data_IF_688269431518
#
_entry.id   IF_688269431518
#
_cell.length_a   1.000
_cell.length_b   1.000
_cell.length_c   1.000
_cell.angle_alpha   90.00
_cell.angle_beta   90.00
_cell.angle_gamma   90.00
#
_symmetry.space_group_name_H-M   'P 1'
#
loop_
_entity.id
_entity.type
_entity.pdbx_description
1 polymer ?
#
# COMPACT_ATOMS: atom_id res chain seq x y z
N UNK A 1 60.20 -51.27 34.52
CA UNK A 1 58.79 -50.09 35.80
C UNK A 1 58.13 -49.65 34.86
N UNK A 2 56.64 -50.36 34.39
CA UNK A 2 55.69 -49.61 33.67
C UNK A 2 54.71 -48.59 34.41
N UNK A 3 54.85 -47.41 33.96
CA UNK A 3 53.47 -46.62 34.56
C UNK A 3 52.55 -46.30 33.52
N UNK A 4 50.99 -47.23 34.32
CA UNK A 4 49.78 -47.15 33.83
C UNK A 4 49.10 -45.59 34.13
N UNK A 5 48.91 -44.95 33.20
CA UNK A 5 48.64 -43.10 33.64
C UNK A 5 47.32 -43.45 33.14
N UNK A 6 46.13 -43.66 33.82
CA UNK A 6 44.78 -44.05 32.99
C UNK A 6 43.95 -42.42 32.84
N UNK A 7 43.69 -41.98 32.03
CA UNK A 7 43.96 -41.12 31.11
C UNK A 7 42.24 -41.34 31.19
N UNK A 8 41.40 -40.50 31.88
CA UNK A 8 40.09 -40.43 31.92
C UNK A 8 39.31 -39.62 30.99
N UNK A 9 39.03 -40.04 29.93
CA UNK A 9 38.42 -39.09 28.15
C UNK A 9 36.57 -38.85 28.95
N UNK A 10 36.22 -37.72 29.48
CA UNK A 10 35.20 -36.92 30.04
C UNK A 10 35.02 -36.61 28.26
N UNK A 11 34.41 -37.25 27.68
CA UNK A 11 33.25 -37.19 26.79
C UNK A 11 32.01 -35.93 27.15
N UNK A 12 32.02 -34.79 26.51
CA UNK A 12 31.14 -34.00 26.98
C UNK A 12 30.31 -33.86 26.42
N UNK A 13 29.14 -34.08 26.36
CA UNK A 13 27.67 -34.26 25.43
C UNK A 13 27.83 -33.47 24.76
N UNK A 14 28.60 -33.08 23.13
CA UNK A 14 28.16 -32.06 22.35
C UNK A 14 26.50 -31.58 21.63
N UNK A 15 25.57 -32.44 22.02
CA UNK A 15 24.22 -32.59 21.38
C UNK A 15 23.15 -31.73 21.83
N UNK A 16 23.18 -30.83 22.97
CA UNK A 16 22.51 -30.39 23.15
C UNK A 16 21.76 -28.46 22.80
N UNK A 17 22.79 -28.33 21.90
CA UNK A 17 23.00 -26.90 21.88
C UNK A 17 22.78 -26.75 20.53
N UNK A 18 22.73 -27.95 19.63
CA UNK A 18 22.17 -27.63 17.69
C UNK A 18 21.05 -27.89 17.58
N UNK A 19 20.05 -28.54 18.56
CA UNK A 19 18.54 -28.40 18.19
C UNK A 19 17.55 -27.33 18.56
N UNK A 20 18.60 -26.50 19.42
CA UNK A 20 18.26 -25.22 19.92
C UNK A 20 18.64 -23.72 18.34
N UNK A 21 18.98 -23.66 18.03
CA UNK A 21 19.72 -23.10 16.40
C UNK A 21 18.46 -23.32 15.24
N UNK A 22 17.47 -24.51 15.41
CA UNK A 22 16.80 -24.75 14.20
C UNK A 22 15.94 -23.77 14.10
N UNK A 23 15.43 -22.67 14.67
CA UNK A 23 14.95 -21.88 14.00
C UNK A 23 15.64 -20.47 13.74
N UNK A 24 16.96 -20.32 13.63
CA UNK A 24 18.04 -19.21 13.05
C UNK A 24 18.59 -20.23 11.98
N UNK A 25 17.56 -21.39 11.24
CA UNK A 25 18.04 -22.70 10.07
C UNK A 25 17.73 -21.08 9.04
N UNK A 26 18.46 -21.65 8.12
CA UNK A 26 19.06 -20.12 6.69
C UNK A 26 17.30 -20.63 5.84
N UNK A 27 17.01 -21.43 5.90
CA UNK A 27 15.70 -21.85 4.99
C UNK A 27 14.81 -20.81 5.59
N UNK A 28 14.19 -20.91 6.92
CA UNK A 28 12.97 -20.19 7.40
C UNK A 28 13.11 -18.67 6.99
N UNK A 29 14.67 -18.47 7.27
CA UNK A 29 15.35 -16.88 6.69
C UNK A 29 14.81 -16.44 5.58
N UNK A 30 15.90 -17.08 4.31
CA UNK A 30 15.02 -17.18 3.28
C UNK A 30 13.63 -17.23 2.58
N UNK A 31 12.50 -17.91 3.26
CA UNK A 31 11.74 -17.85 3.07
C UNK A 31 11.08 -15.96 3.39
N UNK A 32 11.46 -16.07 4.90
CA UNK A 32 10.62 -14.64 5.29
C UNK A 32 11.68 -13.71 4.48
N UNK A 33 12.67 -13.96 4.04
CA UNK A 33 13.25 -12.56 3.24
C UNK A 33 12.64 -13.17 1.50
N UNK A 34 12.46 -13.79 1.12
CA UNK A 34 11.68 -14.03 -0.18
C UNK A 34 10.32 -13.49 -0.19
N UNK A 35 9.26 -13.29 1.03
CA UNK A 35 8.48 -13.21 1.24
C UNK A 35 8.30 -11.44 1.21
N UNK A 36 9.05 -10.75 2.65
CA UNK A 36 9.82 -9.69 2.42
C UNK A 36 9.63 -8.55 1.15
N UNK A 37 10.46 -9.07 0.69
CA UNK A 37 11.16 -8.47 -1.02
C UNK A 37 9.83 -8.83 -1.92
N UNK A 38 8.82 -9.96 -1.64
CA UNK A 38 8.09 -9.76 -3.02
C UNK A 38 6.81 -8.65 -2.53
N UNK A 39 6.93 -8.65 -1.13
CA UNK A 39 5.92 -7.35 -0.63
C UNK A 39 6.54 -6.05 -0.95
N UNK A 40 7.76 -6.00 -0.90
CA UNK A 40 8.35 -4.53 -0.72
C UNK A 40 7.69 -4.24 -2.62
N UNK A 41 8.36 -5.42 -3.18
CA UNK A 41 7.89 -5.43 -5.07
C UNK A 41 6.52 -4.87 -4.80
N UNK A 42 5.96 -5.63 -4.50
CA UNK A 42 4.65 -4.99 -4.63
C UNK A 42 4.24 -3.66 -4.54
N UNK A 43 4.67 -3.01 -3.27
CA UNK A 43 4.54 -1.84 -3.14
C UNK A 43 5.18 -0.63 -3.68
N UNK A 44 6.68 -1.20 -4.51
CA UNK A 44 6.68 -0.67 -5.55
C UNK A 44 6.06 0.19 -6.61
N UNK A 45 5.98 -1.17 -7.21
CA UNK A 45 4.35 -1.13 -8.72
C UNK A 45 3.65 -0.63 -8.22
N UNK A 46 2.72 -0.67 -7.20
CA UNK A 46 1.62 0.09 -6.68
C UNK A 46 1.86 2.00 -6.73
N UNK A 47 3.45 2.34 -6.18
CA UNK A 47 3.61 3.66 -6.12
C UNK A 47 4.13 3.57 -7.44
N UNK A 48 4.65 3.50 -8.47
CA UNK A 48 4.82 3.79 -9.61
C UNK A 48 3.71 4.08 -10.20
N UNK A 49 2.42 2.86 -10.04
CA UNK A 49 1.15 3.16 -10.89
C UNK A 49 0.43 4.31 -10.38
N UNK A 50 0.70 4.67 -9.24
CA UNK A 50 0.15 5.98 -8.08
C UNK A 50 0.65 7.23 -8.88
N UNK A 51 2.08 7.58 -8.86
CA UNK A 51 2.81 8.23 -10.02
C UNK A 51 2.30 8.78 -10.72
N UNK A 52 2.10 7.48 -11.75
CA UNK A 52 1.91 7.54 -12.95
C UNK A 52 0.49 8.35 -13.03
N UNK A 53 -0.68 8.28 -12.59
CA UNK A 53 -2.00 8.48 -11.83
C UNK A 53 -1.83 9.87 -11.59
N UNK A 54 -1.10 10.03 -11.00
CA UNK A 54 -0.98 11.58 -10.15
C UNK A 54 -0.38 12.42 -11.40
N UNK A 55 0.95 12.16 -12.16
CA UNK A 55 1.43 13.19 -13.15
C UNK A 55 -0.10 13.03 -14.15
N UNK A 56 -0.31 11.64 -14.43
CA UNK A 56 -1.95 12.38 -15.09
C UNK A 56 -2.61 13.72 -14.57
N UNK A 57 -3.10 13.12 -13.68
CA UNK A 57 -3.97 14.08 -12.76
C UNK A 57 -3.41 15.46 -12.92
N UNK A 58 -2.09 15.55 -12.20
CA UNK A 58 -1.51 17.23 -12.54
C UNK A 58 -1.77 17.67 -14.04
N UNK A 59 -1.38 17.30 -14.93
CA UNK A 59 -1.28 17.54 -16.43
C UNK A 59 -2.71 17.54 -17.33
N UNK A 60 -3.90 17.15 -16.01
CA UNK A 60 -5.16 17.30 -16.91
C UNK A 60 -5.81 18.77 -16.79
N UNK A 61 -6.55 19.57 -17.36
CA UNK A 61 -7.43 20.74 -17.33
C UNK A 61 -8.80 20.52 -16.65
N UNK A 62 -8.81 19.83 -15.19
CA UNK A 62 -9.98 19.86 -14.46
C UNK A 62 -10.53 21.21 -14.34
N UNK A 63 -12.50 21.17 -14.36
CA UNK A 63 -12.71 22.47 -13.72
C UNK A 63 -12.90 22.65 -12.60
N UNK A 64 -12.89 22.08 -11.42
CA UNK A 64 -12.72 22.05 -10.14
C UNK A 64 -11.22 22.18 -9.81
N UNK A 65 -10.43 22.41 -10.57
CA UNK A 65 -8.71 22.95 -9.77
C UNK A 65 -8.88 24.82 -10.54
N UNK A 66 -10.27 24.91 -11.18
CA UNK A 66 -9.52 26.42 -11.74
C UNK A 66 -10.84 27.11 -11.28
N UNK A 67 -12.31 26.64 -11.35
CA UNK A 67 -13.51 27.04 -11.12
C UNK A 67 -14.25 26.34 -9.59
N UNK A 68 -14.42 27.49 -9.38
CA UNK A 68 -15.86 27.11 -8.42
C UNK A 68 -17.16 26.67 -8.93
N UNK A 69 -18.34 25.98 -8.21
CA UNK A 69 -19.41 25.11 -8.93
C UNK A 69 -20.62 26.32 -9.12
N UNK A 70 -20.29 27.79 -8.94
CA UNK A 70 -21.14 28.23 -9.38
C UNK A 70 -20.96 28.83 -10.87
N UNK A 71 -19.58 29.31 -10.60
CA UNK A 71 -18.91 29.41 -12.09
C UNK A 71 -19.20 27.96 -12.92
N UNK A 72 -19.07 27.27 -12.74
CA UNK A 72 -19.13 25.67 -13.58
C UNK A 72 -20.83 25.81 -14.31
N UNK A 73 -21.67 25.95 -13.48
CA UNK A 73 -23.07 26.18 -13.74
C UNK A 73 -23.01 27.26 -14.56
N UNK A 74 -22.48 28.42 -14.44
CA UNK A 74 -22.12 29.87 -15.65
C UNK A 74 -21.92 29.29 -16.64
N UNK A 75 -21.14 28.30 -16.62
CA UNK A 75 -20.31 28.08 -18.48
C UNK A 75 -21.12 26.72 -18.64
N UNK A 76 -21.90 26.28 -17.99
CA UNK A 76 -22.54 24.87 -18.72
C UNK A 76 -23.75 25.89 -19.41
N UNK A 77 -24.42 27.14 -18.74
CA UNK A 77 -25.54 27.52 -19.24
C UNK A 77 -25.09 28.84 -20.88
N UNK A 78 -23.80 29.00 -20.58
CA UNK A 78 -23.65 29.67 -21.75
C UNK A 78 -22.95 29.54 -22.61
N UNK A 79 -22.67 28.33 -22.95
CA UNK A 79 -22.11 27.67 -24.04
C UNK A 79 -23.04 26.22 -25.17
N UNK A 80 -23.19 26.17 -26.07
CA UNK A 80 -23.89 25.43 -26.64
C UNK A 80 -23.48 24.40 -26.70
N UNK A 81 -24.84 23.29 -26.93
CA UNK A 81 -25.37 21.83 -26.32
C UNK A 81 -23.39 21.09 -26.90
N UNK A 82 -23.33 21.04 -27.85
CA UNK A 82 -22.33 20.46 -28.15
C UNK A 82 -21.08 20.34 -27.00
N UNK A 83 -20.60 21.65 -26.44
CA UNK A 83 -19.67 21.88 -25.35
C UNK A 83 -20.13 20.80 -24.11
N UNK A 84 -21.46 20.88 -23.73
CA UNK A 84 -22.33 20.28 -22.99
C UNK A 84 -22.22 18.63 -23.02
N UNK A 85 -22.31 17.65 -24.02
CA UNK A 85 -22.39 16.80 -24.61
C UNK A 85 -20.47 16.54 -24.54
N UNK A 86 -19.57 17.18 -24.27
CA UNK A 86 -18.04 17.13 -23.94
C UNK A 86 -18.39 17.20 -22.19
N UNK A 87 -18.75 17.91 -22.23
CA UNK A 87 -18.82 17.80 -20.54
C UNK A 87 -19.17 16.59 -20.12
N UNK A 88 -20.29 16.65 -20.64
CA UNK A 88 -20.90 14.72 -20.04
C UNK A 88 -20.45 14.09 -19.90
N UNK A 89 -19.25 14.08 -21.06
CA UNK A 89 -18.31 13.12 -21.57
C UNK A 89 -17.09 12.91 -20.59
N UNK A 90 -16.20 13.99 -20.25
CA UNK A 90 -15.74 13.93 -19.04
C UNK A 90 -16.05 14.20 -17.68
N UNK A 91 -17.29 14.20 -17.04
CA UNK A 91 -18.42 14.36 -16.14
C UNK A 91 -17.87 12.23 -16.09
N UNK A 92 -18.36 11.76 -16.81
CA UNK A 92 -18.67 10.36 -16.53
C UNK A 92 -16.77 9.72 -16.47
N UNK A 93 -16.16 9.78 -17.30
CA UNK A 93 -14.67 9.40 -17.38
C UNK A 93 -13.90 9.89 -16.03
N UNK A 94 -14.44 11.00 -15.17
CA UNK A 94 -14.14 11.65 -13.76
C UNK A 94 -14.28 10.68 -12.67
N UNK A 95 -15.66 10.15 -12.88
CA UNK A 95 -16.77 8.86 -12.10
C UNK A 95 -15.51 7.47 -12.17
N UNK A 96 -15.52 7.11 -13.49
CA UNK A 96 -14.79 6.01 -13.56
C UNK A 96 -13.88 5.94 -13.09
N UNK A 97 -12.75 7.38 -13.42
CA UNK A 97 -11.47 7.08 -12.87
C UNK A 97 -11.33 7.36 -10.79
N UNK A 98 -12.15 8.05 -10.77
CA UNK A 98 -12.46 8.11 -9.08
C UNK A 98 -13.00 6.37 -8.86
N UNK A 99 -13.67 5.83 -9.35
CA UNK A 99 -13.56 4.37 -8.93
C UNK A 99 -12.60 3.66 -9.47
N UNK A 100 -11.87 3.92 -9.93
CA UNK A 100 -10.90 2.60 -10.39
C UNK A 100 -9.72 3.42 -8.91
N UNK A 101 -9.69 3.91 -8.70
CA UNK A 101 -8.49 5.01 -7.26
C UNK A 101 -8.67 4.08 -6.48
N UNK A 102 -10.41 4.61 -6.10
CA UNK A 102 -10.78 3.61 -4.99
C UNK A 102 -10.56 1.75 -4.82
N UNK A 103 -10.69 1.24 -6.02
CA UNK A 103 -10.17 0.03 -6.15
C UNK A 103 -8.73 -0.33 -5.94
N UNK A 104 -8.17 0.42 -6.15
CA UNK A 104 -6.84 1.18 -6.53
C UNK A 104 -6.14 0.44 -5.01
N UNK A 105 -6.81 1.77 -4.34
CA UNK A 105 -6.75 1.70 -3.21
C UNK A 105 -6.57 0.82 -1.92
N UNK A 106 -8.14 0.54 -2.16
CA UNK A 106 -8.95 -1.33 -1.50
C UNK A 106 -7.65 -2.24 -1.35
N UNK A 107 -7.18 -2.52 -2.92
CA UNK A 107 -5.95 -3.44 -2.75
C UNK A 107 -4.80 -3.43 -2.31
N UNK A 108 -4.17 -1.92 -2.36
CA UNK A 108 -3.01 -1.83 -1.70
C UNK A 108 -3.34 -1.97 0.03
N UNK A 109 -4.92 -2.17 0.49
CA UNK A 109 -4.52 -1.79 1.77
C UNK A 109 -5.20 -3.50 2.19
N UNK A 110 -5.58 -4.05 1.64
CA UNK A 110 -5.27 -5.74 1.40
C UNK A 110 -4.12 -6.42 1.67
N UNK A 111 -3.07 -5.29 1.62
CA UNK A 111 -1.38 -6.03 1.65
C UNK A 111 -0.78 -5.40 2.99
N UNK A 112 -1.69 -4.62 3.85
CA UNK A 112 -1.54 -3.86 5.08
C UNK A 112 -1.53 -5.85 6.07
N UNK A 113 -2.31 -6.54 5.90
CA UNK A 113 -2.50 -7.26 7.15
C UNK A 113 -1.32 -8.08 6.87
N UNK A 114 -0.40 -8.61 5.35
CA UNK A 114 0.63 -8.97 5.03
C UNK A 114 1.99 -8.98 5.64
N UNK A 115 2.16 -7.35 5.30
CA UNK A 115 3.04 -6.35 5.91
C UNK A 115 3.21 -6.90 7.35
N UNK A 116 2.06 -7.10 8.27
CA UNK A 116 1.81 -6.89 9.48
C UNK A 116 2.28 -8.40 9.78
N UNK A 117 1.71 -9.26 9.29
CA UNK A 117 2.23 -10.57 9.36
C UNK A 117 3.52 -10.58 8.98
N UNK A 118 4.45 -9.93 8.39
CA UNK A 118 5.60 -10.00 8.17
C UNK A 118 6.50 -9.48 9.06
N UNK A 119 6.47 -8.37 9.95
CA UNK A 119 6.76 -7.92 10.95
C UNK A 119 6.82 -8.99 12.17
N UNK A 120 5.58 -9.53 12.67
CA UNK A 120 5.40 -10.71 13.71
C UNK A 120 6.07 -12.23 13.56
N UNK A 121 6.45 -12.35 11.54
CA UNK A 121 7.37 -13.39 11.85
C UNK A 121 8.90 -12.92 11.99
N UNK A 122 9.20 -11.95 11.71
CA UNK A 122 10.26 -11.57 11.97
C UNK A 122 10.59 -11.07 13.62
N UNK A 123 9.95 -10.75 14.20
CA UNK A 123 9.54 -11.13 15.61
C UNK A 123 10.41 -12.12 16.36
N UNK A 124 9.39 -13.19 15.58
CA UNK A 124 9.83 -14.67 16.20
C UNK A 124 10.93 -15.48 15.64
N UNK A 125 11.61 -15.06 14.75
CA UNK A 125 13.22 -15.52 14.69
C UNK A 125 14.04 -14.59 15.32
N UNK A 126 13.63 -13.28 15.51
CA UNK A 126 14.58 -12.46 16.22
C UNK A 126 14.39 -12.96 18.07
N UNK A 127 13.51 -13.37 18.65
CA UNK A 127 13.23 -14.01 19.42
C UNK A 127 13.93 -15.37 19.63
N UNK A 128 13.72 -16.17 18.87
CA UNK A 128 14.20 -17.35 18.97
C UNK A 128 16.12 -17.16 19.08
N UNK A 129 16.66 -16.26 17.62
CA UNK A 129 17.75 -16.45 17.73
C UNK A 129 18.46 -15.10 19.30
N UNK A 130 17.95 -14.62 19.61
CA UNK A 130 18.66 -14.34 21.21
C UNK A 130 18.42 -15.64 21.80
N UNK A 131 17.41 -16.19 21.97
CA UNK A 131 17.27 -17.33 23.35
C UNK A 131 18.60 -18.21 22.47
N UNK A 132 19.10 -18.72 21.77
CA UNK A 132 19.85 -19.11 21.34
C UNK A 132 21.18 -18.73 21.19
N UNK A 133 21.26 -17.24 21.60
CA UNK A 133 22.97 -16.51 22.09
C UNK A 133 23.38 -16.36 20.49
N UNK A 134 22.31 -15.90 19.28
CA UNK A 134 23.00 -15.98 18.27
C UNK A 134 22.45 -13.68 17.95
N UNK A 135 23.35 -13.38 18.76
CA UNK A 135 23.20 -11.50 18.30
C UNK A 135 23.04 -11.35 17.14
N UNK A 136 24.48 -11.93 16.32
CA UNK A 136 24.16 -11.04 15.41
C UNK A 136 23.09 -10.80 14.06
N UNK A 137 22.62 -12.50 14.43
CA UNK A 137 21.26 -12.93 13.52
C UNK A 137 20.29 -12.26 14.44
N UNK A 138 19.79 -12.34 15.56
CA UNK A 138 19.01 -11.42 16.19
C UNK A 138 18.74 -10.02 16.02
N UNK A 139 20.04 -9.43 15.79
CA UNK A 139 20.03 -7.53 15.58
C UNK A 139 19.89 -7.70 14.05
N UNK A 140 20.26 -8.51 13.05
CA UNK A 140 19.71 -8.75 11.80
C UNK A 140 18.41 -8.26 11.70
N UNK A 141 17.39 -9.50 12.30
CA UNK A 141 16.50 -9.90 11.92
C UNK A 141 15.61 -8.65 12.74
N UNK A 142 16.03 -7.76 13.82
CA UNK A 142 15.63 -6.51 14.38
C UNK A 142 15.28 -5.32 13.22
N UNK A 143 15.77 -5.25 12.08
CA UNK A 143 16.10 -4.42 10.80
C UNK A 143 14.94 -4.76 10.33
N UNK A 144 14.95 -6.57 9.73
CA UNK A 144 13.72 -6.47 9.35
C UNK A 144 12.47 -6.41 9.98
N UNK A 145 12.22 -6.86 11.24
CA UNK A 145 11.27 -6.00 11.63
C UNK A 145 10.76 -4.92 11.83
N UNK A 146 11.72 -3.88 11.41
CA UNK A 146 11.86 -2.57 11.36
C UNK A 146 11.22 -1.97 9.97
N UNK A 147 12.04 -2.36 8.78
CA UNK A 147 11.48 -2.62 7.81
C UNK A 147 10.28 -3.04 7.37
N UNK A 148 9.79 -3.94 7.80
CA UNK A 148 8.32 -4.50 7.86
C UNK A 148 7.48 -3.92 8.44
N UNK A 149 7.42 -3.24 9.58
CA UNK A 149 6.68 -1.79 10.18
C UNK A 149 6.89 -0.58 9.48
N UNK A 150 7.86 -0.40 8.47
CA UNK A 150 7.63 0.59 7.75
C UNK A 150 6.93 0.50 6.45
N UNK A 151 7.32 -0.49 6.03
CA UNK A 151 6.67 -1.27 4.73
C UNK A 151 4.73 -1.19 4.90
N UNK A 152 4.28 -1.63 6.21
CA UNK A 152 2.86 -1.27 6.70
C UNK A 152 2.42 -0.06 6.44
N UNK A 153 3.46 0.71 7.38
CA UNK A 153 2.83 2.14 6.63
C UNK A 153 2.83 3.22 6.12
N UNK A 154 4.00 3.02 4.79
CA UNK A 154 3.61 2.95 3.68
C UNK A 154 2.74 2.64 2.80
N UNK A 155 2.51 1.34 3.12
CA UNK A 155 0.87 1.00 2.29
C UNK A 155 -0.09 1.37 2.40
N UNK A 156 -0.51 1.82 3.89
CA UNK A 156 -1.54 2.36 4.35
C UNK A 156 -1.43 3.79 4.09
N UNK A 157 -0.35 4.59 4.21
CA UNK A 157 -0.42 6.45 3.26
C UNK A 157 -0.34 6.43 2.11
N UNK A 158 0.04 5.00 1.27
CA UNK A 158 -0.65 4.61 0.14
C UNK A 158 -1.88 4.58 -0.68
N UNK A 159 -2.31 3.58 0.10
CA UNK A 159 -3.73 3.45 0.08
C UNK A 159 -4.99 4.53 0.02
N UNK A 160 -4.20 5.64 1.27
CA UNK A 160 -4.58 6.99 1.50
C UNK A 160 -4.64 7.86 0.60
N UNK A 161 -3.61 7.95 0.03
CA UNK A 161 -3.30 8.83 -1.30
C UNK A 161 -4.06 8.44 -2.36
N UNK A 162 -4.34 7.24 -2.76
CA UNK A 162 -4.81 6.86 -3.97
C UNK A 162 -6.78 7.49 -3.29
N UNK A 163 -7.17 7.29 -2.78
CA UNK A 163 -8.37 7.70 -1.92
C UNK A 163 -8.53 9.29 -1.75
N UNK A 164 -7.61 9.97 -1.40
CA UNK A 164 -7.17 11.57 -2.03
C UNK A 164 -7.74 11.73 -3.29
N UNK A 165 -6.94 11.35 -4.60
CA UNK A 165 -6.50 11.30 -5.50
C UNK A 165 -8.35 10.98 -6.20
N UNK A 166 -8.87 9.92 -6.17
CA UNK A 166 -10.12 9.42 -6.23
C UNK A 166 -10.90 10.40 -5.74
N UNK A 167 -11.15 11.11 -4.40
CA UNK A 167 -11.83 12.04 -3.61
C UNK A 167 -12.35 13.39 -5.28
N UNK A 168 -10.93 13.52 -5.61
CA UNK A 168 -10.64 14.79 -6.21
C UNK A 168 -11.38 14.81 -7.68
N UNK A 169 -11.37 13.71 -8.39
CA UNK A 169 -12.03 13.12 -9.24
C UNK A 169 -13.27 13.17 -9.42
N UNK A 170 -14.16 12.60 -7.96
CA UNK A 170 -15.09 12.73 -7.92
C UNK A 170 -16.10 14.01 -7.50
N UNK A 171 -15.37 14.76 -7.13
CA UNK A 171 -15.11 16.71 -6.91
C UNK A 171 -15.58 17.15 -8.38
N UNK A 172 -14.77 16.75 -9.15
CA UNK A 172 -15.06 17.38 -10.39
C UNK A 172 -16.03 16.78 -10.94
N UNK A 173 -16.76 15.60 -10.88
CA UNK A 173 -17.56 15.02 -11.55
C UNK A 173 -18.96 15.65 -10.64
N UNK A 174 -19.22 15.89 -9.89
CA UNK A 174 -20.30 15.84 -9.19
C UNK A 174 -20.36 17.70 -9.69
N UNK A 175 -19.49 18.38 -9.22
CA UNK A 175 -19.46 19.99 -10.20
C UNK A 175 -20.24 19.97 -11.40
N UNK A 176 -19.29 18.98 -12.35
CA UNK A 176 -20.37 19.15 -13.74
C UNK A 176 -21.62 18.77 -13.41
N UNK A 177 -22.34 17.63 -12.59
CA UNK A 177 -23.06 16.87 -12.53
C UNK A 177 -24.48 17.67 -11.99
N UNK A 178 -23.92 18.80 -11.11
CA UNK A 178 -24.64 19.60 -10.14
C UNK A 178 -24.85 20.62 -11.24
N UNK A 179 -23.81 21.18 -12.17
CA UNK A 179 -24.50 22.31 -13.01
C UNK A 179 -25.48 21.68 -13.96
N UNK A 180 -25.00 21.13 -14.60
CA UNK A 180 -26.34 20.01 -15.62
C UNK A 180 -27.38 19.96 -15.07
N UNK A 181 -27.94 19.23 -13.79
CA UNK A 181 -28.94 19.11 -13.07
C UNK A 181 -29.87 20.83 -12.79
N UNK A 182 -28.96 21.86 -12.74
CA UNK A 182 -29.56 22.88 -12.11
C UNK A 182 -30.39 24.16 -13.67
N UNK A 183 -29.25 23.29 -14.76
CA UNK A 183 -29.60 23.67 -15.90
C UNK A 183 -30.67 23.39 -16.59
N UNK A 184 -31.15 22.48 -16.40
CA UNK A 184 -32.20 21.63 -17.08
C UNK A 184 -33.52 22.37 -16.23
N UNK A 185 -34.12 22.33 -17.33
CA UNK A 185 -35.78 23.42 -16.76
C UNK A 185 -36.65 22.34 -15.90
N UNK A 186 -36.68 22.92 -14.61
CA UNK A 186 -37.73 22.04 -13.60
C UNK A 186 -39.23 22.11 -14.51
N UNK A 187 -39.56 20.98 -15.14
CA UNK A 187 -41.01 20.93 -15.63
C UNK A 187 -41.44 20.76 -14.01
N UNK A 188 -42.26 22.34 -14.18
CA UNK A 188 -43.43 22.70 -13.29
C UNK A 188 -44.56 21.84 -13.80
N UNK A 189 -44.36 20.39 -12.90
CA UNK A 189 -45.58 19.39 -13.10
C UNK A 189 -46.73 20.14 -12.05
N UNK A 190 -47.46 20.82 -12.69
CA UNK A 190 -48.74 21.71 -12.69
C UNK A 190 -49.85 20.74 -13.25
N UNK A 191 -50.32 19.96 -12.95
CA UNK A 191 -51.70 19.67 -12.88
C UNK A 191 -52.41 18.63 -11.54
#
# INVERSE_FOLDING_TARGET
MSFWGKVIIVSLPLSANVALANHCDRENWQILLDRQLSFEGRYNQYTNEFNQVLSTYESQTLLSKHFNEKQVIELWVKYEERFNVQLNSHMNTAYDVSEILLQQAYLVSTELEGAQSLAYSWQAIAKHCTKAKLTRQAESAQLHIQSSQSLSRDLQTLSEKFRQLSSKYRREARMIDEARSTSQPKDDVSN
#
